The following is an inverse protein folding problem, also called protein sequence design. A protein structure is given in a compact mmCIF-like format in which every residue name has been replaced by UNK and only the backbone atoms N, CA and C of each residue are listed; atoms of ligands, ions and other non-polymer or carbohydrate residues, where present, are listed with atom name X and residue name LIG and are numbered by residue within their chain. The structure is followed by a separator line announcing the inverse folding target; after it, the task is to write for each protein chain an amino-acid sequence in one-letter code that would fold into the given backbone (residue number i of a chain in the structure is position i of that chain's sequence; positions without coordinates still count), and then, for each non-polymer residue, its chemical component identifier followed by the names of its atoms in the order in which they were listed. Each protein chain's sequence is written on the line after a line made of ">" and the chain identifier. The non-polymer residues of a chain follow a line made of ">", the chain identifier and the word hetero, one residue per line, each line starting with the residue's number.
data_IF_286311706027
#
_entry.id   IF_286311706027
#
_cell.length_a   1.000
_cell.length_b   1.000
_cell.length_c   1.000
_cell.angle_alpha   90.00
_cell.angle_beta   90.00
_cell.angle_gamma   90.00
#
_symmetry.space_group_name_H-M   'P 1'
#
loop_
_entity.id
_entity.type
_entity.pdbx_description
1 polymer ?
#
# COMPACT_ATOMS: atom_id res chain seq x y z
N UNK A 1 0.29 5.96 -4.98
CA UNK A 1 1.39 6.69 -5.25
C UNK A 1 0.81 8.14 -5.32
N UNK A 2 -0.24 7.94 -6.44
CA UNK A 2 -0.63 10.36 -6.63
C UNK A 2 -0.99 10.63 -5.40
N UNK A 3 -1.90 10.06 -4.77
CA UNK A 3 -2.64 10.64 -3.43
C UNK A 3 -1.95 10.67 -2.28
N UNK A 4 -0.42 9.78 -2.05
CA UNK A 4 0.26 10.02 -0.55
C UNK A 4 1.32 11.51 -1.35
N UNK A 5 1.71 10.93 -2.73
CA UNK A 5 2.38 12.41 -3.00
C UNK A 5 1.75 13.63 -3.30
N UNK A 6 0.73 13.31 -3.34
CA UNK A 6 0.42 15.25 -3.16
C UNK A 6 -0.12 15.75 -1.85
N UNK A 7 -0.58 14.62 -1.14
CA UNK A 7 -0.50 14.94 0.22
C UNK A 7 0.31 15.67 1.31
N UNK A 8 1.71 14.49 0.80
CA UNK A 8 3.02 14.85 1.22
C UNK A 8 3.33 16.21 1.07
N UNK A 9 3.24 16.16 -0.66
CA UNK A 9 3.55 17.51 -0.79
C UNK A 9 2.62 18.47 -0.26
N UNK A 10 1.53 18.55 0.01
CA UNK A 10 0.45 19.48 0.55
C UNK A 10 0.92 19.65 1.65
N UNK A 11 0.84 19.12 2.67
CA UNK A 11 1.45 19.25 3.99
C UNK A 11 2.86 19.91 4.15
N UNK A 12 4.14 19.50 3.49
CA UNK A 12 5.17 20.19 3.07
C UNK A 12 5.07 21.33 3.04
N UNK A 13 4.26 22.01 2.07
CA UNK A 13 3.67 23.50 1.66
C UNK A 13 3.14 24.24 2.57
N UNK A 14 2.45 23.57 3.69
CA UNK A 14 1.51 23.90 4.55
C UNK A 14 2.56 23.88 5.91
N UNK A 15 3.78 23.72 6.00
CA UNK A 15 4.97 23.43 7.26
C UNK A 15 4.56 22.40 8.10
N UNK A 16 3.72 21.30 7.92
CA UNK A 16 4.32 20.28 8.48
C UNK A 16 4.61 19.43 8.39
N UNK A 17 5.35 18.74 8.96
CA UNK A 17 6.22 17.21 8.96
C UNK A 17 5.59 16.38 9.38
N UNK A 18 4.64 15.26 9.47
CA UNK A 18 4.39 14.57 9.58
C UNK A 18 4.88 12.99 9.60
N UNK A 19 4.70 11.90 10.17
CA UNK A 19 5.23 10.53 9.36
C UNK A 19 5.17 10.24 8.80
N UNK A 20 4.95 10.18 6.98
CA UNK A 20 4.05 9.40 6.09
C UNK A 20 4.16 8.13 6.21
N UNK A 21 3.00 7.46 6.57
CA UNK A 21 3.12 6.18 6.68
C UNK A 21 2.45 5.53 5.41
N UNK A 22 2.43 4.46 4.10
CA UNK A 22 2.10 4.01 3.14
C UNK A 22 1.45 2.66 3.81
N UNK A 23 0.50 2.25 2.90
CA UNK A 23 -0.55 1.46 3.69
C UNK A 23 -1.09 0.61 2.01
N UNK A 24 -0.74 -0.62 2.07
CA UNK A 24 -1.50 -1.44 0.95
C UNK A 24 -2.04 -3.04 1.69
N UNK A 25 -2.68 -3.31 0.86
CA UNK A 25 -2.95 -4.82 1.14
C UNK A 25 -2.10 -6.09 1.07
N UNK A 26 -1.86 -6.52 1.69
CA UNK A 26 -0.78 -8.02 0.71
C UNK A 26 -1.43 -8.69 0.17
N UNK A 27 -0.79 -8.85 -0.90
CA UNK A 27 -1.19 -9.46 -2.08
C UNK A 27 0.07 -10.43 -2.72
N UNK A 28 0.82 -10.63 -1.53
CA UNK A 28 2.39 -11.67 -1.56
C UNK A 28 1.99 -12.65 -2.33
N UNK A 29 3.12 -12.95 -3.27
CA UNK A 29 2.76 -14.07 -4.34
C UNK A 29 1.26 -14.05 -5.90
N UNK A 30 0.69 -12.63 -5.73
CA UNK A 30 -0.13 -12.48 -6.62
C UNK A 30 0.30 -11.68 -7.53
N UNK A 31 0.03 -11.59 -9.23
CA UNK A 31 1.03 -11.15 -9.70
C UNK A 31 0.05 -10.30 -10.39
N UNK A 32 -0.17 -9.16 -10.88
CA UNK A 32 -0.74 -7.91 -11.33
C UNK A 32 -1.52 -8.14 -12.82
N UNK A 33 0.09 -8.96 -13.83
CA UNK A 33 -0.04 -8.97 -15.17
C UNK A 33 -0.52 -10.71 -15.28
N UNK A 34 -1.04 -10.98 -14.39
CA UNK A 34 -1.85 -12.98 -14.45
C UNK A 34 -3.11 -12.38 -14.30
N UNK A 35 -4.30 -13.04 -15.27
CA UNK A 35 -5.84 -12.85 -15.12
C UNK A 35 -6.04 -13.76 -14.04
N UNK A 36 -5.53 -14.85 -13.96
CA UNK A 36 -5.93 -15.84 -12.91
C UNK A 36 -6.21 -15.27 -11.54
N UNK A 37 -4.23 -14.50 -11.51
CA UNK A 37 -4.11 -14.15 -9.74
C UNK A 37 -4.52 -12.67 -9.69
N UNK A 38 -4.68 -11.95 -10.31
CA UNK A 38 -5.61 -10.62 -10.99
C UNK A 38 -6.91 -10.44 -9.78
N UNK A 39 -7.91 -11.58 -10.54
CA UNK A 39 -8.97 -12.38 -10.11
C UNK A 39 -9.05 -12.95 -8.77
N UNK A 40 -7.94 -12.73 -8.03
CA UNK A 40 -7.69 -13.58 -6.80
C UNK A 40 -7.34 -12.78 -5.90
N UNK A 41 -6.96 -11.47 -6.28
CA UNK A 41 -7.83 -10.49 -5.59
C UNK A 41 -9.35 -9.54 -5.38
N UNK A 42 -9.77 -9.83 -3.96
CA UNK A 42 -10.97 -9.98 -3.98
C UNK A 42 -11.54 -8.85 -3.78
N UNK A 43 -11.02 -7.82 -4.37
CA UNK A 43 -10.99 -6.01 -4.07
C UNK A 43 -11.37 -5.99 -5.75
N UNK A 44 -12.27 -5.08 -6.22
CA UNK A 44 -13.12 -4.41 -7.25
C UNK A 44 -12.37 -3.48 -7.78
N UNK A 45 -11.40 -2.85 -6.70
CA UNK A 45 -10.44 -1.62 -7.30
C UNK A 45 -9.10 -2.20 -8.01
N UNK A 46 -8.81 -2.33 -9.24
CA UNK A 46 -7.93 -2.84 -9.50
C UNK A 46 -6.37 -2.72 -9.40
N UNK A 47 -5.70 -1.40 -8.82
CA UNK A 47 -4.77 -0.50 -8.08
C UNK A 47 -4.44 -1.19 -6.81
N UNK A 48 -5.30 -1.47 -6.17
CA UNK A 48 -5.72 -2.38 -4.17
C UNK A 48 -4.25 -3.06 -4.21
N UNK A 49 -3.76 -3.28 -3.42
CA UNK A 49 -2.51 -4.23 -3.36
C UNK A 49 -1.48 -4.30 -4.35
N UNK A 50 -1.41 -3.46 -5.36
CA UNK A 50 -0.29 -3.77 -6.45
C UNK A 50 0.12 -2.45 -6.10
N UNK A 51 0.81 -1.64 -4.84
CA UNK A 51 1.31 -0.94 -5.01
C UNK A 51 2.92 -0.34 -5.00
N UNK A 52 3.04 -1.39 -4.59
CA UNK A 52 4.46 -1.97 -4.97
C UNK A 52 5.54 -1.49 -6.19
N UNK A 53 5.00 -2.03 -7.45
CA UNK A 53 5.95 -2.13 -8.76
C UNK A 53 5.82 -0.86 -9.27
N UNK A 54 4.30 0.09 -8.89
CA UNK A 54 4.74 1.55 -9.20
C UNK A 54 5.31 2.23 -8.01
N UNK A 55 5.59 1.99 -6.91
CA UNK A 55 6.89 2.53 -5.82
C UNK A 55 8.00 2.46 -6.15
N UNK A 56 8.69 1.06 -7.34
CA UNK A 56 10.07 1.18 -6.82
C UNK A 56 10.19 1.63 -8.63
N UNK A 57 9.51 1.26 -9.81
CA UNK A 57 9.71 2.46 -10.98
C UNK A 57 8.36 2.90 -11.64
N UNK A 58 8.07 3.87 -10.83
CA UNK A 58 6.86 4.96 -11.14
C UNK A 58 6.89 5.09 -12.49
N UNK A 59 7.74 5.55 -13.16
CA UNK A 59 7.41 5.86 -14.99
C UNK A 59 6.84 4.68 -15.90
N UNK A 60 6.70 3.46 -15.29
CA UNK A 60 6.19 1.98 -15.58
C UNK A 60 4.72 2.19 -16.29
N UNK A 61 4.30 3.39 -15.23
CA UNK A 61 2.92 3.72 -15.84
C UNK A 61 2.57 3.88 -17.35
N UNK A 62 1.31 4.23 -17.81
CA UNK A 62 1.04 4.74 -19.14
C UNK A 62 1.44 6.10 -19.03
N UNK A 63 2.05 6.57 -17.82
CA UNK A 63 2.49 8.17 -17.82
C UNK A 63 4.27 7.97 -17.87
N UNK A 64 5.15 8.41 -18.90
CA UNK A 64 5.90 8.19 -18.63
C UNK A 64 7.07 9.23 -18.00
N UNK A 65 6.23 10.20 -17.30
CA UNK A 65 7.20 11.01 -16.42
C UNK A 65 5.71 11.51 -15.35
N UNK A 66 5.71 10.27 -14.55
CA UNK A 66 4.46 10.39 -13.33
C UNK A 66 5.09 11.44 -12.18
N UNK A 67 4.08 12.01 -11.86
CA UNK A 67 4.69 12.86 -10.67
C UNK A 67 4.35 12.00 -9.40
N UNK A 68 3.74 11.00 -9.55
CA UNK A 68 3.01 9.95 -8.43
C UNK A 68 4.77 9.16 -8.39
N UNK A 69 6.20 10.31 -7.03
CA UNK A 69 7.32 9.80 -6.43
C UNK A 69 6.79 9.34 -5.23
N UNK A 70 5.97 8.08 -4.57
CA UNK A 70 5.62 8.18 -3.25
C UNK A 70 6.76 7.57 -2.38
N UNK A 71 7.97 6.99 -3.07
CA UNK A 71 8.74 6.25 -2.12
C UNK A 71 9.80 8.10 -1.62
N UNK A 72 9.85 8.97 -2.59
CA UNK A 72 10.74 9.81 -2.07
C UNK A 72 9.53 10.74 -0.65
N UNK A 73 8.77 10.26 -0.57
CA UNK A 73 8.18 10.88 0.80
C UNK A 73 7.63 9.93 2.08
N UNK A 74 7.35 8.60 1.75
CA UNK A 74 7.43 7.64 2.71
C UNK A 74 8.80 7.15 3.31
N UNK A 75 8.07 7.02 5.14
CA UNK A 75 8.96 7.16 5.79
C UNK A 75 8.54 5.05 6.53
N UNK A 76 7.54 4.80 6.29
CA UNK A 76 6.75 3.49 6.47
C UNK A 76 6.07 2.93 5.87
N UNK A 77 5.92 2.01 5.36
CA UNK A 77 5.01 1.28 4.90
C UNK A 77 4.27 -0.27 4.97
N UNK A 78 3.43 -0.06 5.48
CA UNK A 78 2.62 -1.23 6.44
C UNK A 78 1.85 -2.16 5.11
N UNK A 79 1.87 -3.15 5.12
CA UNK A 79 0.83 -4.19 4.82
C UNK A 79 -0.34 -4.82 5.85
N UNK A 80 -1.51 -5.10 5.13
CA UNK A 80 -2.22 -5.59 5.90
C UNK A 80 -3.17 -6.49 4.98
N UNK A 81 -3.73 -7.56 5.70
CA UNK A 81 -4.91 -8.91 5.29
C UNK A 81 -5.70 -8.41 4.55
N UNK A 82 -6.49 -8.85 3.53
CA UNK A 82 -7.43 -8.89 2.70
C UNK A 82 -9.38 -8.87 4.23
N UNK A 83 -9.06 -10.05 5.03
CA UNK A 83 -10.01 -10.00 5.59
C UNK A 83 -10.26 -9.20 7.02
N UNK A 84 -8.71 -8.38 7.17
CA UNK A 84 -8.75 -7.19 8.40
C UNK A 84 -9.15 -6.01 7.40
N UNK A 85 -9.66 -5.67 6.45
CA UNK A 85 -9.95 -5.02 5.48
C UNK A 85 -11.41 -4.34 5.53
N UNK A 86 -11.72 -6.10 4.90
CA UNK A 86 -13.30 -6.57 5.23
C UNK A 86 -13.83 -6.00 5.79
N UNK A 87 -13.40 -6.38 7.22
CA UNK A 87 -13.91 -6.20 8.21
C UNK A 87 -14.02 -5.22 8.67
N UNK A 88 -13.19 -4.02 8.88
CA UNK A 88 -12.63 -2.94 9.34
C UNK A 88 -14.21 -2.16 8.18
N UNK A 89 -14.22 -2.60 7.03
CA UNK A 89 -15.32 -2.18 6.00
C UNK A 89 -16.50 -1.92 7.08
N UNK A 90 -16.99 -3.24 7.21
CA UNK A 90 -18.97 -4.03 8.19
C UNK A 90 -18.47 -3.05 9.39
N UNK A 91 -17.40 -3.00 10.14
CA UNK A 91 -17.40 -2.49 11.85
C UNK A 91 -17.53 -0.62 10.89
N UNK A 92 -17.04 0.07 9.74
CA UNK A 92 -17.20 1.55 9.84
C UNK A 92 -19.03 1.56 9.11
N UNK A 93 -19.50 0.44 8.90
CA UNK A 93 -20.58 0.48 8.25
C UNK A 93 -21.68 0.36 9.34
N UNK A 94 -21.01 -0.85 9.97
CA UNK A 94 -22.33 -0.81 11.47
C UNK A 94 -22.26 0.14 12.24
N UNK A 95 -20.70 0.82 12.82
CA UNK A 95 -20.90 1.56 14.04
C UNK A 95 -21.12 2.99 13.54
N UNK A 96 -20.79 3.29 12.63
CA UNK A 96 -20.50 4.77 11.96
C UNK A 96 -21.89 4.92 10.81
N UNK A 97 -22.65 4.37 10.70
CA UNK A 97 -23.27 4.12 9.15
C UNK A 97 -22.38 4.96 8.06
N UNK A 98 -21.25 4.75 8.09
CA UNK A 98 -20.59 4.87 6.74
C UNK A 98 -19.74 3.76 5.96
N UNK A 99 -20.83 3.54 4.76
CA UNK A 99 -20.72 2.50 4.09
C UNK A 99 -19.68 3.02 3.20
N UNK A 100 -18.99 2.66 2.88
CA UNK A 100 -18.05 2.89 1.80
C UNK A 100 -17.17 0.93 1.12
N UNK A 101 -16.34 1.53 -0.20
CA UNK A 101 -15.85 0.33 -0.54
C UNK A 101 -14.57 -0.23 0.24
N UNK A 102 -14.01 -1.71 0.66
CA UNK A 102 -12.90 -2.16 1.27
C UNK A 102 -11.63 -1.10 0.69
N UNK A 103 -11.10 -1.12 -0.77
CA UNK A 103 -10.21 -0.46 -0.77
C UNK A 103 -10.17 0.81 -0.14
N UNK A 104 -11.02 1.56 -0.07
CA UNK A 104 -10.55 2.40 0.61
C UNK A 104 -10.01 2.70 2.09
N UNK A 105 -10.43 1.72 2.43
CA UNK A 105 -10.24 1.57 4.27
C UNK A 105 -9.18 0.66 4.43
N UNK A 106 -8.35 0.49 3.26
CA UNK A 106 -7.11 -0.27 4.04
C UNK A 106 -5.97 0.98 4.68
N UNK A 107 -6.28 2.06 4.54
CA UNK A 107 -5.44 3.11 5.41
C UNK A 107 -6.35 2.99 6.52
N UNK A 108 -7.54 2.91 6.64
CA UNK A 108 -7.94 2.75 8.14
C UNK A 108 -7.86 1.69 8.66
N UNK A 109 -7.99 0.44 8.08
CA UNK A 109 -7.23 -0.58 9.15
C UNK A 109 -6.15 -0.62 9.27
N UNK A 110 -4.76 -0.13 8.76
CA UNK A 110 -3.44 0.20 9.07
C UNK A 110 -3.45 0.63 10.03
N UNK A 111 -4.40 2.08 10.20
CA UNK A 111 -4.30 3.12 11.10
C UNK A 111 -5.04 2.53 13.02
N UNK A 112 -6.05 1.62 12.18
CA UNK A 112 -6.43 0.94 13.87
C UNK A 112 -5.83 0.17 14.03
N UNK A 113 -4.83 -0.12 13.62
CA UNK A 113 -3.68 -1.58 13.76
C UNK A 113 -2.89 -0.59 14.68
N UNK A 114 -2.26 0.53 14.16
CA UNK A 114 -1.30 1.33 14.83
C UNK A 114 -1.86 2.32 16.14
N UNK A 115 -3.17 2.30 15.59
CA UNK A 115 -3.53 3.01 17.40
C UNK A 115 -3.78 2.32 18.22
N UNK A 116 -3.68 1.47 17.96
CA UNK A 116 -3.30 0.16 19.90
C UNK A 116 -2.08 0.26 20.18
N UNK A 117 -0.94 0.81 19.35
CA UNK A 117 -0.06 1.19 19.97
C UNK A 117 0.52 2.55 20.03
N UNK A 118 -0.47 3.48 20.22
CA UNK A 118 -0.13 5.08 19.92
C UNK A 118 -0.16 5.47 21.35
N UNK A 119 0.51 6.33 22.05
CA UNK A 119 0.16 7.30 23.04
C UNK A 119 -0.62 7.82 23.04
N UNK A 120 -2.05 8.09 24.22
CA UNK A 120 -3.54 9.10 23.85
C UNK A 120 -3.11 10.77 23.16
N UNK A 121 -2.23 10.73 23.45
CA UNK A 121 -1.76 12.70 22.68
C UNK A 121 -1.53 12.59 21.27
N UNK A 122 -1.33 11.30 20.10
CA UNK A 122 -0.93 11.14 19.15
C UNK A 122 -1.62 11.31 18.48
N UNK A 123 -2.01 11.49 17.06
CA UNK A 123 -3.18 11.43 15.82
C UNK A 123 -2.67 10.64 14.84
N UNK A 124 -3.23 9.75 14.23
CA UNK A 124 -3.68 9.22 13.05
C UNK A 124 -4.74 9.85 12.02
N UNK A 125 -3.88 11.25 10.71
CA UNK A 125 -4.87 11.43 9.78
C UNK A 125 -4.84 10.14 8.27
N UNK A 126 -6.11 10.01 8.71
CA UNK A 126 -5.97 8.78 7.70
C UNK A 126 -6.72 9.37 6.28
N UNK A 127 -5.84 9.00 4.81
CA UNK A 127 -6.11 10.07 4.05
C UNK A 127 -6.70 8.31 3.11
N UNK A 128 -8.18 8.65 2.60
CA UNK A 128 -9.54 7.91 2.20
C UNK A 128 -9.24 8.17 0.69
N UNK A 129 -9.65 6.91 -0.06
CA UNK A 129 -9.77 7.56 -1.39
C UNK A 129 -11.22 6.61 -2.21
N UNK A 130 -11.78 6.40 -1.37
CA UNK A 130 -13.10 5.24 -1.86
C UNK A 130 -14.45 6.14 -1.86
N UNK A 131 -15.08 6.02 -2.97
CA UNK A 131 -16.89 6.25 -3.00
C UNK A 131 -17.62 5.37 -2.84
N UNK A 132 -18.60 5.83 -2.41
CA UNK A 132 -19.67 4.67 -2.44
C UNK A 132 -20.54 3.70 -3.75
N UNK A 133 -20.91 2.54 -4.13
CA UNK A 133 -21.44 2.27 -5.18
C UNK A 133 -21.81 0.75 -4.86
N UNK A 134 -22.76 0.09 -5.49
CA UNK A 134 -23.13 -0.88 -5.58
C UNK A 134 -22.04 -1.88 -5.86
N UNK A 135 -21.40 -1.36 -6.29
CA UNK A 135 -20.07 -2.43 -7.10
C UNK A 135 -18.96 -2.58 -5.93
N UNK A 136 -19.03 -1.47 -5.01
CA UNK A 136 -17.88 -1.55 -4.15
C UNK A 136 -18.55 -1.86 -2.69
N UNK A 137 -19.71 -2.40 -2.90
CA UNK A 137 -20.00 -2.97 -1.69
C UNK A 137 -19.16 -4.20 -1.04
N UNK A 138 -18.81 -4.31 -0.03
CA UNK A 138 -18.26 -5.80 0.58
C UNK A 138 -19.27 -7.48 0.17
N UNK A 139 -20.01 -7.08 0.26
CA UNK A 139 -21.09 -8.55 -0.20
C UNK A 139 -20.77 -8.94 -1.41
N UNK A 140 -21.07 -8.39 -2.20
CA UNK A 140 -20.44 -8.78 -3.87
C UNK A 140 -19.08 -9.11 -4.35
N UNK A 141 -18.29 -8.67 -3.38
CA UNK A 141 -16.47 -8.78 -3.65
C UNK A 141 -16.49 -9.81 -2.84
N UNK A 142 -17.15 -10.09 -1.75
CA UNK A 142 -16.95 -11.70 -1.15
C UNK A 142 -17.87 -12.56 -1.59
N UNK A 143 -19.23 -12.39 -2.11
CA UNK A 143 -19.11 -13.10 -3.63
C UNK A 143 -18.58 -13.73 -4.30
N UNK A 144 -17.74 -12.56 -4.99
CA UNK A 144 -16.50 -12.88 -6.27
C UNK A 144 -15.46 -13.62 -5.60
N UNK A 145 -15.58 -13.37 -4.55
CA UNK A 145 -14.43 -14.23 -3.91
C UNK A 145 -14.40 -15.50 -3.66
N UNK A 146 -15.56 -15.88 -3.41
CA UNK A 146 -16.08 -17.50 -3.21
C UNK A 146 -16.38 -18.09 -4.79
N UNK A 147 -16.61 -17.19 -5.30
CA UNK A 147 -16.84 -17.74 -7.07
C UNK A 147 -15.48 -18.27 -7.61
N UNK A 148 -14.34 -17.36 -6.95
CA UNK A 148 -13.09 -17.65 -7.61
C UNK A 148 -12.00 -19.05 -6.94
N UNK A 149 -13.08 -19.51 -5.90
CA UNK A 149 -12.41 -20.63 -4.88
C UNK A 149 -11.40 -20.19 -4.04
N UNK A 150 -11.69 -18.80 -3.55
CA UNK A 150 -11.30 -18.15 -1.55
C UNK A 150 -12.18 -19.03 -1.19
N UNK A 151 -11.60 -19.23 0.09
CA UNK A 151 -11.75 -19.86 1.53
C UNK A 151 -12.39 -18.40 2.41
N UNK A 152 -13.83 -18.53 2.78
CA UNK A 152 -13.98 -17.17 3.51
C UNK A 152 -14.02 -17.88 5.06
N UNK A 153 -13.53 -17.28 5.99
CA UNK A 153 -13.86 -17.38 7.37
C UNK A 153 -13.33 -16.75 8.45
N UNK A 154 -13.62 -17.41 9.63
CA UNK A 154 -13.32 -16.60 10.71
C UNK A 154 -12.17 -16.76 11.32
N UNK A 155 -11.56 -16.00 12.04
CA UNK A 155 -9.93 -17.01 12.74
C UNK A 155 -8.92 -15.56 13.03
N UNK A 156 -7.89 -16.24 12.72
CA UNK A 156 -6.26 -15.36 12.87
C UNK A 156 -5.89 -14.50 11.63
N UNK A 157 -6.24 -13.97 11.27
CA UNK A 157 -5.81 -12.80 10.04
C UNK A 157 -4.33 -13.29 9.52
N UNK A 158 -3.43 -13.52 10.49
CA UNK A 158 -2.16 -14.15 10.37
C UNK A 158 -1.79 -15.58 9.38
N UNK A 159 -2.94 -15.93 9.29
CA UNK A 159 -3.16 -17.52 8.45
C UNK A 159 -3.66 -17.30 7.17
N UNK A 160 -3.56 -15.83 7.08
CA UNK A 160 -4.70 -15.71 5.89
C UNK A 160 -3.36 -15.79 4.73
N UNK A 161 -3.97 -16.47 3.62
CA UNK A 161 -2.83 -16.55 2.34
C UNK A 161 -3.77 -16.09 1.38
N UNK A 162 -2.89 -15.16 0.60
CA UNK A 162 -3.38 -14.34 -0.41
C UNK A 162 -3.72 -15.42 -1.93
N UNK A 163 -5.34 -15.29 -2.44
CA UNK A 163 -5.17 -15.94 -3.65
C UNK A 163 -5.39 -17.64 -3.34
N UNK A 164 -5.65 -17.97 -1.84
CA UNK A 164 -6.51 -19.55 -1.24
C UNK A 164 -7.50 -18.61 -0.33
N UNK A 165 -7.45 -17.83 0.88
CA UNK A 165 -8.46 -17.90 1.62
C UNK A 165 -8.22 -15.98 2.26
N UNK A 166 -9.03 -15.79 2.64
CA UNK A 166 -10.01 -14.62 3.26
C UNK A 166 -9.71 -14.91 5.15
N UNK A 167 -9.74 -14.55 5.39
CA UNK A 167 -9.83 -14.70 6.92
C UNK A 167 -10.34 -13.23 7.94
N UNK A 168 -11.27 -13.11 8.13
CA UNK A 168 -12.20 -12.50 8.99
C UNK A 168 -11.60 -12.56 9.97
N UNK A 169 -11.18 -11.37 11.27
CA UNK A 169 -10.67 -11.15 12.22
C UNK A 169 -11.94 -11.96 13.37
N UNK A 170 -11.70 -13.21 14.10
CA UNK A 170 -12.78 -13.10 15.07
C UNK A 170 -12.76 -12.12 16.29
N UNK A 171 -11.55 -11.04 16.81
CA UNK A 171 -11.64 -10.53 17.40
C UNK A 171 -11.00 -9.16 16.77
N UNK A 172 -11.21 -7.88 17.15
CA UNK A 172 -10.59 -6.71 16.28
C UNK A 172 -8.85 -6.40 16.48
N UNK A 173 -8.83 -7.31 18.49
CA UNK A 173 -7.68 -7.12 18.45
C UNK A 173 -6.27 -7.95 18.00
N UNK A 174 -6.72 -8.59 17.29
CA UNK A 174 -6.32 -9.44 15.58
C UNK A 174 -5.95 -8.83 14.56
N UNK A 175 -6.43 -7.55 14.29
CA UNK A 175 -5.72 -6.61 13.12
C UNK A 175 -4.69 -6.16 13.51
N UNK A 176 -3.40 -6.47 12.88
CA UNK A 176 -1.92 -6.43 13.08
C UNK A 176 -1.85 -5.37 11.85
N UNK A 177 -0.41 -4.86 11.41
CA UNK A 177 -0.02 -4.85 10.49
C UNK A 177 1.87 -5.26 10.47
N UNK A 178 2.29 -5.13 8.92
CA UNK A 178 3.27 -5.80 8.77
C UNK A 178 4.29 -4.86 8.06
N UNK A 179 5.15 -4.87 8.67
CA UNK A 179 6.26 -3.53 7.42
C UNK A 179 6.88 -4.20 6.70
N UNK A 180 6.72 -3.64 5.51
CA UNK A 180 7.54 -3.86 3.77
C UNK A 180 8.84 -2.95 4.11
N UNK A 181 9.73 -3.75 3.13
CA UNK A 181 10.98 -3.67 3.24
C UNK A 181 10.92 -2.43 2.78
N UNK A 182 11.35 -1.17 3.15
CA UNK A 182 11.41 0.00 1.87
C UNK A 182 12.76 0.47 1.83
N UNK A 183 13.68 -0.09 2.66
CA UNK A 183 14.87 -0.49 1.98
C UNK A 183 15.31 -1.32 0.76
N UNK A 184 14.67 -2.33 1.05
CA UNK A 184 14.59 -3.30 -0.66
C UNK A 184 14.33 -2.22 -1.57
N UNK A 185 12.66 -2.07 -1.22
CA UNK A 185 12.24 -1.12 -2.31
C UNK A 185 13.11 0.36 -2.88
N UNK A 186 13.73 0.56 -2.31
CA UNK A 186 14.60 2.19 -2.24
C UNK A 186 15.67 1.31 -3.32
N UNK A 187 16.54 0.34 -2.70
CA UNK A 187 17.49 -0.39 -4.00
C UNK A 187 16.65 -0.88 -5.15
N UNK A 188 15.92 -1.58 -4.85
CA UNK A 188 15.03 -1.57 -6.09
C UNK A 188 14.53 -0.18 -7.15
N UNK A 189 14.10 0.64 -6.67
CA UNK A 189 14.69 1.84 -7.52
C UNK A 189 15.76 2.45 -8.04
N UNK A 190 17.05 2.22 -7.61
CA UNK A 190 18.34 2.55 -7.84
C UNK A 190 18.35 1.41 -8.87
N UNK A 191 18.55 0.48 -8.95
CA UNK A 191 18.25 -0.93 -9.50
C UNK A 191 17.84 -0.96 -11.27
N UNK A 192 16.13 -0.48 -10.90
CA UNK A 192 16.07 -0.03 -12.48
C UNK A 192 16.14 0.97 -12.95
N UNK A 193 16.42 1.98 -12.46
CA UNK A 193 16.91 3.24 -13.18
C UNK A 193 18.09 3.16 -13.72
N UNK A 194 18.72 2.33 -13.18
CA UNK A 194 20.54 2.00 -14.14
C UNK A 194 19.89 1.06 -14.86
N UNK A 195 19.15 -0.08 -14.64
CA UNK A 195 18.45 -1.23 -16.13
C UNK A 195 18.14 -0.36 -17.41
N UNK A 196 17.38 0.64 -16.82
CA UNK A 196 16.24 1.19 -17.50
C UNK A 196 16.95 2.32 -18.58
N UNK A 197 17.72 3.09 -18.16
CA UNK A 197 18.56 3.95 -18.75
C UNK A 197 20.31 3.68 -19.51
N UNK A 198 20.77 2.91 -18.65
CA UNK A 198 21.99 1.72 -19.17
C UNK A 198 22.97 2.81 -19.26
N UNK A 199 23.07 4.07 -18.78
CA UNK A 199 23.93 5.26 -18.98
C UNK A 199 24.99 5.38 -17.13
N UNK A 200 25.84 5.33 -16.76
CA UNK A 200 26.43 6.06 -15.81
C UNK A 200 26.46 7.22 -15.03
N UNK A 201 25.24 6.93 -13.88
CA UNK A 201 24.76 7.68 -13.51
C UNK A 201 25.97 9.01 -13.08
N UNK A 202 25.25 10.09 -13.14
CA UNK A 202 26.14 11.64 -13.19
C UNK A 202 26.07 11.64 -11.77
N UNK A 203 26.66 12.73 -10.71
CA UNK A 203 26.68 13.24 -9.76
C UNK A 203 25.21 14.15 -9.29
N UNK A 204 24.77 14.45 -10.60
CA UNK A 204 23.07 15.28 -10.67
C UNK A 204 22.06 14.07 -10.40
N UNK A 205 22.38 12.74 -11.00
CA UNK A 205 21.33 11.80 -11.06
C UNK A 205 21.28 11.29 -9.47
N UNK A 206 22.47 10.86 -9.34
CA UNK A 206 23.08 10.65 -7.76
C UNK A 206 21.72 11.36 -6.74
N UNK A 207 22.11 12.68 -6.91
CA UNK A 207 21.59 13.26 -5.96
C UNK A 207 19.80 13.71 -5.99
N UNK A 208 19.63 13.50 -7.89
CA UNK A 208 18.13 12.60 -7.64
C UNK A 208 17.63 11.81 -7.27
N UNK A 209 18.32 10.56 -7.42
CA UNK A 209 17.81 9.60 -6.98
C UNK A 209 18.20 9.08 -5.31
N UNK A 210 18.86 9.88 -4.94
CA UNK A 210 18.55 10.52 -3.11
C UNK A 210 17.23 11.19 -2.84
N UNK A 211 17.02 12.07 -3.38
CA UNK A 211 15.26 12.39 -3.30
C UNK A 211 15.01 11.11 -3.70
N UNK A 212 15.00 11.15 -4.55
CA UNK A 212 13.54 9.95 -4.93
C UNK A 212 13.02 8.87 -4.01
N UNK A 213 14.39 8.37 -3.66
CA UNK A 213 14.57 6.69 -2.52
C UNK A 213 14.58 7.61 -1.18
N UNK A 214 13.71 8.89 -0.91
CA UNK A 214 14.11 9.49 0.62
C UNK A 214 15.21 8.94 1.32
N UNK A 215 16.53 9.09 0.93
CA UNK A 215 17.76 8.75 1.43
C UNK A 215 18.90 9.64 1.15
N UNK A 216 19.92 9.43 0.68
CA UNK A 216 21.11 10.41 0.90
C UNK A 216 22.23 9.94 -0.64
N UNK A 217 23.08 10.54 -0.64
CA UNK A 217 24.08 10.52 -1.60
C UNK A 217 24.95 9.01 -1.42
N UNK A 218 25.09 8.83 -0.42
CA UNK A 218 26.26 7.87 0.34
C UNK A 218 25.52 6.38 0.05
N UNK A 219 23.96 6.47 0.56
CA UNK A 219 22.67 5.12 0.12
C UNK A 219 23.06 4.70 -1.64
N UNK A 220 22.90 5.92 -2.01
CA UNK A 220 22.64 5.83 -3.40
C UNK A 220 24.17 4.99 -4.00
N UNK A 221 25.68 5.73 -3.81
CA UNK A 221 26.52 5.17 -4.09
C UNK A 221 26.99 4.06 -3.93
N UNK A 222 26.47 3.65 -2.31
CA UNK A 222 26.70 1.89 -1.71
C UNK A 222 25.76 1.38 -2.82
N UNK A 223 24.38 1.23 -2.90
CA UNK A 223 23.73 0.52 -3.74
C UNK A 223 24.28 0.08 -5.03
N UNK A 224 24.87 1.07 -5.94
CA UNK A 224 25.80 1.41 -7.26
C UNK A 224 27.15 0.49 -6.79
N UNK A 225 27.63 0.54 -6.16
CA UNK A 225 28.57 -0.45 -6.10
C UNK A 225 28.23 -1.73 -5.34
N UNK A 226 27.03 -2.52 -5.45
CA UNK A 226 26.82 -3.40 -5.44
C UNK A 226 26.06 -4.42 -6.75
N UNK A 227 25.80 -3.43 -7.78
CA UNK A 227 24.84 -4.05 -9.46
C UNK A 227 26.40 -4.27 -9.93
#
# INVERSE_FOLDING_TARGET
>A
GGNLTGTARGLKKAGAQPRIVAASVDLSGLHMASDTQFNKKSFTTGHTGFGMPFSTWPDRSDVPRSAARPLRYMDRYLTVHQGEVFYMTEVLASLEGLEKGPAGNTALTAAFALAQELDQDQMIVVQETEYTGAGKHIQPQLSFARENGIEIKFGDPKDEVPGKNIILPSHPSLIKVNDADLVHMRKSLIKNAVANYKVTPTEEDIEFLALETNSNVEFVKSVLAEL
#
